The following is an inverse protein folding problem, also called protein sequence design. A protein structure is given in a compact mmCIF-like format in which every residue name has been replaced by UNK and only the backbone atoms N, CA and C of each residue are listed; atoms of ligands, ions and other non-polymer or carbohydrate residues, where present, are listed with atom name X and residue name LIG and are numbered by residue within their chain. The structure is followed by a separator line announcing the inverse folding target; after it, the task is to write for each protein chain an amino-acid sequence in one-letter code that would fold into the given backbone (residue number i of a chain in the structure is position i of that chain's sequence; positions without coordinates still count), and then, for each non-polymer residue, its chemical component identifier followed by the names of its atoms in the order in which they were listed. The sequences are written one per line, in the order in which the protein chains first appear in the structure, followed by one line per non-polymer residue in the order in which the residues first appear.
data_IF_570807577570
#
_entry.id   IF_570807577570
#
_cell.length_a   1.000
_cell.length_b   1.000
_cell.length_c   1.000
_cell.angle_alpha   90.00
_cell.angle_beta   90.00
_cell.angle_gamma   90.00
#
_symmetry.space_group_name_H-M   'P 1'
#
loop_
_entity.id
_entity.type
_entity.pdbx_description
1 polymer ?
#
# COMPACT_ATOMS: atom_id res chain seq x y z
N UNK A 1 -28.18 -4.16 5.43
CA UNK A 1 -27.20 -3.66 4.75
C UNK A 1 -25.78 -3.95 4.89
N UNK A 2 -24.82 -4.57 4.57
CA UNK A 2 -23.49 -4.60 5.37
C UNK A 2 -22.42 -3.68 5.13
N UNK A 3 -21.97 -2.82 5.97
CA UNK A 3 -20.81 -1.58 5.89
C UNK A 3 -19.40 -2.36 5.21
N UNK A 4 -19.45 -2.00 4.17
CA UNK A 4 -18.01 -2.22 3.06
C UNK A 4 -17.07 -1.41 4.38
N UNK A 5 -15.72 -2.46 4.72
CA UNK A 5 -14.95 -1.88 5.42
C UNK A 5 -13.70 -2.40 4.49
N UNK A 6 -13.01 -0.47 4.16
CA UNK A 6 -11.67 -0.71 3.70
C UNK A 6 -10.71 -1.85 3.52
N UNK A 7 -10.43 -2.02 3.11
CA UNK A 7 -8.57 -2.90 3.19
C UNK A 7 -7.91 -1.66 3.06
N UNK A 8 -7.75 -1.13 2.17
CA UNK A 8 -6.42 0.00 2.52
C UNK A 8 -6.18 0.18 3.86
N UNK A 9 -4.73 0.01 4.26
CA UNK A 9 -4.23 0.09 5.31
C UNK A 9 -3.26 1.45 5.28
N UNK A 10 -3.23 2.29 6.57
CA UNK A 10 -2.12 3.26 6.78
C UNK A 10 -0.85 3.00 6.77
N UNK A 11 0.01 3.87 6.34
CA UNK A 11 1.29 3.64 6.37
C UNK A 11 2.03 3.44 8.13
N UNK A 12 2.55 2.34 7.61
CA UNK A 12 3.29 1.41 9.07
C UNK A 12 1.96 0.32 9.79
N UNK A 13 1.11 0.52 9.19
CA UNK A 13 -0.08 -0.63 10.01
C UNK A 13 0.94 -2.18 9.46
N UNK A 14 0.62 -3.18 10.20
CA UNK A 14 1.46 -4.28 10.38
C UNK A 14 0.00 -5.11 9.88
N UNK A 15 0.52 -6.36 9.62
CA UNK A 15 -0.59 -7.23 8.78
C UNK A 15 0.48 -8.52 8.47
N UNK A 16 -0.44 -9.62 8.63
CA UNK A 16 0.00 -10.89 8.14
C UNK A 16 -1.08 -11.09 6.79
N UNK A 17 0.21 -12.16 5.91
CA UNK A 17 -0.76 -12.61 4.39
C UNK A 17 -1.35 -13.68 5.17
N UNK A 18 -2.65 -13.63 5.13
CA UNK A 18 -3.65 -14.52 5.10
C UNK A 18 -3.54 -15.94 4.57
N UNK A 19 -4.18 -16.78 4.94
CA UNK A 19 -4.24 -18.30 4.56
C UNK A 19 -5.66 -18.63 2.88
N UNK A 20 -6.17 -17.29 3.33
CA UNK A 20 -7.66 -17.44 2.64
C UNK A 20 -7.22 -17.51 1.05
N UNK A 21 -6.06 -17.29 0.46
CA UNK A 21 -5.42 -17.30 -0.75
C UNK A 21 -3.72 -18.26 -0.89
N UNK A 22 -4.01 -19.35 -1.51
CA UNK A 22 -2.54 -19.69 -1.57
C UNK A 22 -2.07 -18.92 -2.49
N UNK A 23 -1.14 -18.07 -2.25
CA UNK A 23 -0.22 -17.24 -3.06
C UNK A 23 1.02 -18.21 -3.42
N UNK A 24 1.41 -18.84 -4.59
CA UNK A 24 3.12 -19.37 -4.44
C UNK A 24 3.96 -18.57 -4.24
N UNK A 25 3.62 -17.58 -4.52
CA UNK A 25 4.76 -16.01 -4.48
C UNK A 25 5.49 -15.76 -2.56
N UNK A 26 4.03 -15.39 -2.28
CA UNK A 26 3.87 -15.33 -0.90
C UNK A 26 3.14 -16.16 0.05
N UNK A 27 3.83 -16.40 0.73
CA UNK A 27 3.91 -17.07 1.50
C UNK A 27 2.83 -16.92 2.94
N UNK A 28 1.83 -17.92 2.79
CA UNK A 28 0.42 -17.07 4.04
C UNK A 28 1.28 -17.17 5.68
N UNK A 29 0.93 -16.20 6.78
CA UNK A 29 1.54 -15.72 7.97
C UNK A 29 2.79 -15.37 7.66
N UNK A 30 3.32 -14.92 6.35
CA UNK A 30 4.73 -13.61 5.92
C UNK A 30 3.89 -12.36 6.80
N UNK A 31 4.98 -11.84 7.59
CA UNK A 31 4.52 -10.52 8.74
C UNK A 31 4.76 -9.52 7.49
N UNK A 32 4.01 -8.01 7.36
CA UNK A 32 4.22 -7.30 6.47
C UNK A 32 4.11 -5.85 6.97
N UNK A 33 4.54 -4.92 6.64
CA UNK A 33 4.22 -3.41 6.86
C UNK A 33 4.08 -2.96 5.65
N UNK A 34 2.41 -1.63 5.63
CA UNK A 34 2.41 -0.79 4.64
C UNK A 34 3.41 0.24 4.24
N UNK A 35 4.01 0.72 3.58
CA UNK A 35 4.71 1.81 3.14
C UNK A 35 3.86 2.82 2.33
N UNK A 36 3.03 2.46 1.18
CA UNK A 36 2.41 3.31 0.43
C UNK A 36 1.48 2.95 -0.73
N UNK A 37 0.37 3.24 -0.74
CA UNK A 37 -0.43 3.34 -2.03
C UNK A 37 -0.02 3.17 -3.41
N UNK A 38 0.55 1.81 -3.93
CA UNK A 38 0.50 1.85 -5.46
C UNK A 38 -0.61 2.48 -6.43
N UNK A 39 -1.55 2.23 -6.10
CA UNK A 39 -2.83 2.44 -6.98
C UNK A 39 -3.80 1.57 -7.41
N UNK A 40 -5.01 2.03 -7.94
CA UNK A 40 -5.60 0.42 -8.39
C UNK A 40 -4.97 -0.56 -9.42
N UNK A 41 -5.79 -1.70 -9.31
CA UNK A 41 -5.42 -2.76 -10.51
C UNK A 41 -5.41 -2.17 -12.07
N UNK A 42 -4.89 -2.46 -13.08
CA UNK A 42 -5.29 -2.23 -13.97
C UNK A 42 -6.35 -2.81 -14.91
N UNK A 43 -6.68 -4.33 -14.01
CA UNK A 43 -7.50 -5.17 -14.87
C UNK A 43 -8.39 -5.52 -13.40
N UNK A 44 -8.33 -5.10 -12.11
CA UNK A 44 -9.66 -5.43 -11.39
C UNK A 44 -9.93 -4.13 -10.74
N UNK A 45 -11.10 -3.53 -10.54
CA UNK A 45 -11.27 -2.32 -10.01
C UNK A 45 -11.43 -2.33 -8.51
N UNK A 46 -12.16 -3.58 -8.17
CA UNK A 46 -11.86 -3.58 -6.73
C UNK A 46 -10.57 -4.20 -6.29
N UNK A 47 -9.34 -3.53 -6.73
CA UNK A 47 -8.16 -4.48 -6.15
C UNK A 47 -7.47 -2.68 -6.54
N UNK A 48 -5.99 -2.96 -5.35
CA UNK A 48 -4.97 -2.25 -5.45
C UNK A 48 -3.57 -2.77 -4.87
N UNK A 49 -2.72 -2.21 -5.57
CA UNK A 49 -1.42 -2.33 -5.36
C UNK A 49 -0.79 -1.21 -4.01
N UNK A 50 -0.43 -2.29 -3.17
CA UNK A 50 0.36 -1.71 -2.11
C UNK A 50 1.83 -1.74 -2.32
N UNK A 51 2.67 -0.83 -2.06
CA UNK A 51 3.99 -0.61 -1.57
C UNK A 51 4.48 -1.41 -0.33
N UNK A 52 5.09 -2.62 0.08
CA UNK A 52 4.96 -3.39 1.45
C UNK A 52 6.14 -3.67 1.81
N UNK A 53 6.50 -3.57 2.89
CA UNK A 53 7.92 -4.47 3.48
C UNK A 53 7.17 -5.55 4.04
N UNK A 54 8.11 -6.56 3.19
CA UNK A 54 7.72 -7.67 4.37
C UNK A 54 8.85 -8.77 5.21
N UNK A 55 8.78 -8.78 6.08
CA UNK A 55 9.75 -9.56 6.65
C UNK A 55 9.66 -11.09 6.22
N UNK A 56 10.55 -12.50 6.14
CA UNK A 56 10.24 -13.02 5.85
C UNK A 56 11.87 -13.98 6.74
N UNK A 57 11.57 -15.21 6.53
CA UNK A 57 12.29 -16.32 7.55
C UNK A 57 12.79 -16.95 6.28
N UNK A 58 14.32 -16.61 6.02
CA UNK A 58 15.17 -17.03 4.81
C UNK A 58 15.05 -18.80 5.04
N UNK A 59 15.41 -19.06 3.52
CA UNK A 59 15.88 -20.64 3.75
C UNK A 59 17.00 -20.83 5.18
N UNK A 60 17.97 -20.66 5.18
CA UNK A 60 18.70 -20.63 6.44
C UNK A 60 18.60 -20.23 7.67
N UNK A 61 17.41 -19.98 8.24
CA UNK A 61 17.59 -19.10 8.80
C UNK A 61 17.20 -17.64 9.26
N UNK A 62 18.25 -17.31 8.16
CA UNK A 62 18.40 -15.82 7.79
C UNK A 62 17.13 -14.82 7.51
N UNK A 63 16.62 -13.71 8.50
CA UNK A 63 15.36 -12.66 7.66
C UNK A 63 15.81 -12.05 6.90
N UNK A 64 14.91 -11.54 6.16
CA UNK A 64 15.15 -11.27 4.59
C UNK A 64 13.89 -9.62 4.92
N UNK A 65 14.60 -8.58 4.55
CA UNK A 65 13.23 -7.63 4.46
C UNK A 65 13.17 -7.45 3.05
N UNK A 66 12.11 -7.94 2.35
CA UNK A 66 11.53 -7.81 0.70
C UNK A 66 10.66 -6.60 0.69
N UNK A 67 11.10 -5.55 0.32
CA UNK A 67 10.33 -4.56 -0.53
C UNK A 67 9.40 -4.95 -1.61
N UNK A 68 8.54 -5.20 -1.83
CA UNK A 68 7.26 -5.83 -3.09
C UNK A 68 6.40 -5.17 -2.99
N UNK A 69 5.68 -5.42 -4.31
CA UNK A 69 4.57 -4.52 -4.21
C UNK A 69 3.56 -6.06 -3.96
N UNK A 70 2.37 -5.80 -3.14
CA UNK A 70 1.08 -6.61 -2.66
C UNK A 70 -0.08 -5.83 -3.81
N UNK A 71 -0.63 -6.88 -4.04
CA UNK A 71 -2.23 -6.77 -4.79
C UNK A 71 -3.22 -7.17 -3.46
N UNK A 72 -4.54 -6.44 -3.60
CA UNK A 72 -5.48 -6.93 -2.50
C UNK A 72 -6.67 -6.24 -2.54
N UNK A 73 -7.77 -6.65 -2.20
CA UNK A 73 -8.92 -6.57 -2.29
C UNK A 73 -9.17 -5.07 -1.45
N UNK A 74 -10.17 -4.06 -2.27
CA UNK A 74 -10.34 -2.31 -1.37
C UNK A 74 -11.13 -3.26 -0.73
N UNK A 75 -12.42 -3.90 -1.19
CA UNK A 75 -13.10 -4.08 0.32
C UNK A 75 -13.44 -5.57 -0.37
N UNK A 76 -13.85 -6.28 1.34
CA UNK A 76 -13.81 -7.91 1.41
C UNK A 76 -15.17 -7.94 1.77
N UNK A 77 -16.03 -8.46 1.16
CA UNK A 77 -17.57 -9.59 1.23
C UNK A 77 -17.53 -11.15 1.02
N UNK A 78 -17.97 -11.42 1.97
CA UNK A 78 -18.24 -12.86 1.76
C UNK A 78 -19.52 -13.38 0.80
N UNK A 79 -19.52 -13.29 -0.68
CA UNK A 79 -20.51 -13.42 -1.62
C UNK A 79 -20.00 -13.83 -2.98
N UNK A 80 -20.74 -14.72 -3.18
CA UNK A 80 -20.03 -16.21 -4.60
C UNK A 80 -19.99 -15.29 -5.81
N UNK A 81 -20.68 -13.86 -6.19
CA UNK A 81 -20.22 -13.28 -6.90
C UNK A 81 -19.03 -11.75 -6.65
N UNK A 82 -18.39 -12.04 -5.55
CA UNK A 82 -17.23 -11.34 -5.25
C UNK A 82 -15.78 -12.26 -5.80
N UNK A 83 -16.17 -13.32 -5.78
CA UNK A 83 -15.18 -14.18 -6.71
C UNK A 83 -14.44 -13.89 -7.92
N UNK A 84 -15.56 -13.20 -8.70
CA UNK A 84 -15.55 -13.24 -10.18
C UNK A 84 -15.33 -11.62 -10.52
N UNK A 85 -15.02 -11.06 -9.35
CA UNK A 85 -14.58 -9.95 -9.56
C UNK A 85 -13.19 -9.08 -8.76
N UNK A 86 -12.56 -10.44 -8.46
CA UNK A 86 -11.27 -10.39 -8.25
C UNK A 86 -10.07 -11.44 -8.79
N UNK A 87 -8.64 -11.57 -9.06
CA UNK A 87 -7.99 -12.13 -9.80
C UNK A 87 -7.83 -13.23 -9.57
N UNK A 88 -8.07 -14.05 -11.01
CA UNK A 88 -8.14 -15.55 -11.13
C UNK A 88 -6.61 -16.33 -10.67
N UNK A 89 -6.70 -16.99 -10.35
CA UNK A 89 -5.81 -18.31 -9.58
C UNK A 89 -4.27 -17.58 -10.82
N UNK A 90 -4.61 -17.74 -11.94
CA UNK A 90 -3.50 -17.53 -12.76
C UNK A 90 -2.58 -16.81 -12.81
N UNK A 91 -3.45 -15.40 -12.62
CA UNK A 91 -3.07 -14.03 -12.75
C UNK A 91 -2.51 -13.69 -11.06
N UNK A 92 -2.55 -14.25 -10.00
CA UNK A 92 -2.20 -14.15 -8.77
C UNK A 92 -0.77 -13.58 -8.21
N UNK A 93 -0.15 -13.45 -9.03
CA UNK A 93 1.56 -13.24 -8.73
C UNK A 93 1.81 -12.43 -7.70
N UNK A 94 1.37 -11.25 -7.25
CA UNK A 94 1.34 -10.35 -6.26
C UNK A 94 -0.10 -10.65 -5.44
N UNK A 95 -1.32 -10.96 -5.62
CA UNK A 95 -2.56 -11.11 -5.08
C UNK A 95 -2.96 -11.89 -4.05
N UNK A 96 -3.19 -11.07 -2.76
CA UNK A 96 -2.89 -11.92 -1.17
C UNK A 96 -4.01 -11.30 -0.70
N UNK A 97 -4.39 -12.17 0.26
CA UNK A 97 -5.64 -11.17 1.55
C UNK A 97 -4.48 -11.27 2.84
N UNK A 98 -4.58 -9.83 3.28
CA UNK A 98 -3.98 -9.69 4.31
C UNK A 98 -5.05 -9.79 5.57
N UNK A 99 -4.31 -10.20 6.80
CA UNK A 99 -5.11 -9.82 8.28
C UNK A 99 -4.62 -8.57 8.74
N UNK A 100 -5.58 -7.69 8.59
CA UNK A 100 -5.05 -6.57 9.57
C UNK A 100 -4.63 -7.22 11.37
N UNK A 101 -3.87 -6.33 11.54
CA UNK A 101 -3.57 -6.14 13.12
C UNK A 101 -3.95 -4.90 13.13
N UNK A 102 -5.17 -5.15 13.93
CA UNK A 102 -5.72 -3.44 14.57
C UNK A 102 -4.41 -2.64 15.00
N UNK A 103 -4.72 -1.57 14.81
CA UNK A 103 -3.70 -0.50 15.00
C UNK A 103 -3.79 -0.40 17.02
N UNK A 104 -2.82 -1.37 17.51
CA UNK A 104 -2.75 -1.20 18.67
C UNK A 104 -2.14 0.06 19.04
N UNK A 105 -2.78 1.06 19.67
CA UNK A 105 -2.10 2.31 20.29
C UNK A 105 -0.56 2.00 21.12
N UNK A 106 0.24 1.23 20.16
CA UNK A 106 1.25 0.44 20.98
C UNK A 106 2.09 1.87 20.46
N UNK A 107 2.58 2.70 21.93
CA UNK A 107 3.61 3.52 21.56
C UNK A 107 4.88 2.55 20.90
N UNK A 108 5.55 3.32 20.08
CA UNK A 108 6.33 2.74 18.57
C UNK A 108 7.82 2.18 19.33
N UNK A 109 7.99 2.86 20.70
CA UNK A 109 8.95 2.60 21.80
C UNK A 109 8.67 0.95 22.13
N UNK A 110 7.55 0.41 22.40
CA UNK A 110 7.24 -0.43 22.92
C UNK A 110 7.26 -1.91 22.21
N UNK A 111 7.34 -2.18 20.62
CA UNK A 111 6.81 -3.00 19.98
C UNK A 111 8.03 -3.74 19.92
N UNK A 112 8.19 -4.97 19.71
CA UNK A 112 9.60 -5.88 19.23
C UNK A 112 10.72 -4.84 18.13
N UNK A 113 11.58 -5.19 18.61
CA UNK A 113 12.87 -5.25 17.42
C UNK A 113 12.46 -4.64 16.36
N UNK A 114 11.96 -6.07 15.71
CA UNK A 114 11.74 -6.37 14.15
C UNK A 114 10.51 -6.14 14.13
N UNK A 115 9.73 -5.17 14.85
CA UNK A 115 7.94 -4.67 14.15
C UNK A 115 8.50 -3.54 14.05
N UNK A 116 9.92 -2.85 15.02
CA UNK A 116 10.19 -1.69 15.05
C UNK A 116 11.02 -1.38 13.88
N UNK A 117 11.80 -1.95 13.38
CA UNK A 117 12.72 -2.14 11.98
C UNK A 117 11.59 -2.33 11.09
N UNK A 118 10.33 -3.05 10.78
CA UNK A 118 9.73 -3.55 9.26
C UNK A 118 8.90 -1.64 9.21
N UNK A 119 8.25 -1.27 10.80
CA UNK A 119 7.66 0.04 10.46
C UNK A 119 8.90 0.97 10.05
N UNK A 120 10.01 1.07 10.47
CA UNK A 120 10.87 2.22 10.09
C UNK A 120 11.77 2.31 8.93
N UNK A 121 11.73 0.83 8.23
CA UNK A 121 11.96 0.52 6.77
C UNK A 121 10.83 1.28 6.03
N UNK A 122 9.46 0.52 6.12
CA UNK A 122 8.47 1.13 5.47
C UNK A 122 8.26 2.36 5.35
N UNK A 123 8.25 3.76 6.96
CA UNK A 123 8.39 5.19 7.33
C UNK A 123 9.35 5.58 6.63
N UNK A 124 10.78 5.00 5.86
CA UNK A 124 11.55 5.35 5.32
C UNK A 124 11.37 5.43 3.84
N UNK A 125 10.62 4.65 3.46
CA UNK A 125 10.23 4.18 2.31
C UNK A 125 9.07 5.16 1.74
N UNK A 126 8.17 5.28 2.72
CA UNK A 126 7.56 6.72 2.52
C UNK A 126 7.97 7.55 2.26
N UNK A 127 8.44 8.22 3.59
CA UNK A 127 9.35 9.55 3.30
C UNK A 127 10.20 9.95 1.90
N UNK A 128 11.08 8.97 1.47
CA UNK A 128 11.68 8.62 0.39
C UNK A 128 10.85 9.23 -0.72
N UNK A 129 9.84 8.62 -0.99
CA UNK A 129 8.63 8.90 -1.95
C UNK A 129 8.10 9.99 -1.77
N UNK A 130 7.85 10.52 -0.72
CA UNK A 130 7.04 12.00 -0.68
C UNK A 130 8.06 12.66 -0.85
N UNK A 131 9.52 12.68 -0.72
CA UNK A 131 10.77 13.56 -0.66
C UNK A 131 10.66 13.89 -2.04
N UNK A 132 10.63 12.83 -3.29
CA UNK A 132 10.97 12.59 -4.66
C UNK A 132 9.43 13.75 -5.43
N UNK A 133 8.25 13.66 -4.42
CA UNK A 133 7.47 14.54 -5.42
C UNK A 133 7.80 15.95 -4.91
N UNK A 134 8.49 16.31 -3.72
CA UNK A 134 8.82 17.55 -3.14
C UNK A 134 9.62 18.24 -4.42
N UNK A 135 9.62 19.80 -4.14
CA UNK A 135 10.26 20.42 -4.81
C UNK A 135 11.53 20.87 -4.29
N UNK A 136 11.17 21.18 -2.83
CA UNK A 136 12.09 21.86 -1.73
C UNK A 136 12.03 20.91 -0.72
N UNK A 137 12.84 20.04 -1.13
CA UNK A 137 13.39 18.98 -0.25
C UNK A 137 14.34 18.91 0.75
N UNK A 138 13.94 18.67 2.08
CA UNK A 138 15.35 18.44 2.83
C UNK A 138 15.35 17.24 3.28
N UNK A 139 16.02 16.54 2.14
CA UNK A 139 16.39 15.27 2.95
C UNK A 139 17.83 15.54 3.22
N UNK A 140 17.99 14.66 4.66
CA UNK A 140 19.28 14.44 5.41
C UNK A 140 20.09 14.65 4.35
N UNK A 141 21.69 15.21 4.13
CA UNK A 141 22.57 14.92 3.34
C UNK A 141 23.92 14.16 4.32
N UNK A 142 23.63 13.98 5.77
CA UNK A 142 24.24 12.49 6.59
C UNK A 142 23.88 11.26 6.28
N UNK A 143 24.89 10.73 6.26
CA UNK A 143 24.92 9.17 5.73
C UNK A 143 24.73 8.66 7.32
N UNK A 144 25.04 9.39 8.49
CA UNK A 144 24.58 9.01 9.68
C UNK A 144 23.59 9.44 9.93
N UNK A 145 22.76 10.50 9.45
CA UNK A 145 21.12 10.40 10.29
C UNK A 145 20.37 8.86 9.83
N UNK A 146 19.68 8.65 10.73
CA UNK A 146 18.70 7.52 11.48
C UNK A 146 18.29 7.29 10.08
N UNK A 147 17.48 7.78 9.25
CA UNK A 147 16.83 7.41 7.68
C UNK A 147 17.76 7.18 7.13
N UNK A 148 18.27 8.01 6.57
CA UNK A 148 19.68 7.47 5.69
C UNK A 148 20.25 5.72 6.22
N UNK A 149 20.26 5.72 7.14
CA UNK A 149 21.10 4.34 8.20
C UNK A 149 20.13 2.62 7.62
N UNK A 150 18.73 3.44 8.20
CA UNK A 150 17.68 2.32 7.20
C UNK A 150 17.77 1.98 6.38
N UNK A 151 17.51 3.20 5.07
CA UNK A 151 17.60 3.02 3.58
C UNK A 151 18.91 2.29 2.89
N UNK A 152 19.70 2.21 4.05
CA UNK A 152 21.25 0.91 3.08
C UNK A 152 21.42 -0.24 4.40
N UNK A 153 20.29 -0.75 5.12
CA UNK A 153 20.03 -2.01 5.60
C UNK A 153 20.10 -2.79 4.58
N UNK A 154 21.16 -3.61 4.19
CA UNK A 154 21.33 -4.83 3.21
C UNK A 154 20.03 -5.44 2.83
N UNK A 155 20.09 -5.93 1.88
CA UNK A 155 18.44 -6.82 1.75
C UNK A 155 18.22 -8.23 2.50
N UNK A 156 19.44 -8.42 2.55
CA UNK A 156 19.27 -9.74 3.27
C UNK A 156 20.56 -9.40 4.69
N UNK A 157 19.88 -9.84 5.98
CA UNK A 157 20.21 -9.93 7.22
C UNK A 157 20.33 -11.29 7.63
N UNK A 158 21.27 -11.20 8.28
CA UNK A 158 22.36 -12.47 8.41
C UNK A 158 21.19 -11.89 10.32
N UNK A 159 20.59 -12.61 11.10
CA UNK A 159 20.67 -12.49 12.73
C UNK A 159 22.09 -12.88 12.68
N UNK A 160 22.80 -11.60 12.75
CA UNK A 160 24.07 -11.20 13.63
C UNK A 160 23.65 -11.09 14.99
N UNK A 161 24.16 -12.03 15.86
CA UNK A 161 23.45 -11.92 17.18
C UNK A 161 24.26 -10.47 17.45
N UNK A 162 24.89 -9.52 16.99
CA UNK A 162 25.20 -8.37 17.65
C UNK A 162 24.63 -7.10 16.69
N UNK A 163 24.17 -7.41 15.38
CA UNK A 163 24.35 -5.71 15.19
C UNK A 163 22.97 -5.11 14.18
N UNK A 164 22.01 -5.90 13.77
CA UNK A 164 20.79 -4.82 12.91
C UNK A 164 19.89 -4.88 14.05
N UNK A 165 19.33 -5.98 14.58
CA UNK A 165 18.31 -6.11 15.73
C UNK A 165 18.92 -5.57 17.08
N UNK A 166 20.16 -5.36 17.30
CA UNK A 166 20.41 -4.64 18.52
C UNK A 166 20.21 -3.22 18.34
N UNK A 167 20.95 -3.18 17.14
CA UNK A 167 20.36 -1.69 16.67
C UNK A 167 18.90 -0.94 17.18
N UNK A 168 18.10 -1.30 17.07
CA UNK A 168 17.08 -1.49 17.13
C UNK A 168 16.12 -1.69 18.57
N UNK A 169 17.12 -2.47 19.14
CA UNK A 169 16.81 -2.68 20.75
C UNK A 169 16.98 -1.32 21.81
N UNK A 170 17.77 -0.24 21.15
CA UNK A 170 18.27 0.43 21.50
C UNK A 170 17.20 2.18 21.70
N UNK A 171 16.75 2.36 22.63
CA UNK A 171 15.54 3.39 23.24
C UNK A 171 15.92 4.41 22.27
N UNK A 172 17.42 4.95 22.88
CA UNK A 172 17.77 6.29 22.05
C UNK A 172 17.61 6.33 20.67
N UNK A 173 17.90 5.33 19.67
CA UNK A 173 18.12 5.91 18.18
C UNK A 173 16.57 5.07 17.86
N UNK A 174 15.95 4.74 18.44
CA UNK A 174 14.27 4.41 18.25
C UNK A 174 13.89 5.96 18.48
N UNK A 175 13.90 7.03 19.42
CA UNK A 175 13.65 7.49 19.82
C UNK A 175 14.09 8.69 18.48
N UNK A 176 15.44 8.81 18.04
CA UNK A 176 16.05 9.62 17.21
C UNK A 176 15.46 9.40 16.31
N UNK A 177 14.97 8.19 15.31
CA UNK A 177 14.60 8.03 14.32
C UNK A 177 13.31 8.52 14.10
N UNK A 178 12.15 8.45 15.39
CA UNK A 178 11.22 8.69 15.09
C UNK A 178 10.68 10.02 14.99
N UNK A 179 11.78 10.78 16.23
CA UNK A 179 11.51 12.32 16.00
C UNK A 179 12.17 13.29 14.54
N UNK A 180 13.41 12.58 14.05
CA UNK A 180 13.67 13.06 12.52
C UNK A 180 12.43 12.32 11.46
N UNK A 181 11.60 11.08 11.91
CA UNK A 181 11.11 10.93 10.53
C UNK A 181 9.83 11.88 10.98
N UNK A 182 9.16 12.27 12.01
CA UNK A 182 7.81 13.25 12.45
C UNK A 182 8.83 14.92 11.93
N UNK A 183 9.77 15.25 11.99
CA UNK A 183 10.24 16.23 11.70
C UNK A 183 9.79 16.22 9.94
N UNK A 184 10.39 15.17 9.37
CA UNK A 184 10.51 15.08 7.69
C UNK A 184 8.91 14.92 7.00
N UNK A 185 8.49 13.82 7.99
CA UNK A 185 7.04 13.88 7.84
C UNK A 185 6.11 15.48 8.00
N UNK A 186 6.07 16.17 9.09
CA UNK A 186 5.51 17.26 9.02
C UNK A 186 5.90 18.49 7.75
N UNK A 187 7.50 18.71 7.58
CA UNK A 187 7.38 19.47 6.60
C UNK A 187 7.15 18.86 5.07
N UNK A 188 6.42 17.55 4.89
CA UNK A 188 5.70 17.42 3.75
C UNK A 188 4.58 17.10 3.62
N UNK A 189 3.72 17.92 4.55
CA UNK A 189 2.11 17.35 5.07
C UNK A 189 1.06 17.55 3.47
N UNK A 190 1.49 18.51 3.11
CA UNK A 190 0.74 19.02 1.65
C UNK A 190 1.23 17.70 0.94
N UNK A 191 2.24 17.06 0.41
CA UNK A 191 2.18 15.77 -0.08
C UNK A 191 1.25 14.37 0.50
N UNK A 192 1.73 15.01 1.88
CA UNK A 192 1.27 13.18 2.54
C UNK A 192 -0.62 13.80 2.83
N UNK A 193 -0.74 14.91 2.16
CA UNK A 193 -2.28 15.03 2.08
C UNK A 193 -3.14 14.04 1.06
N UNK A 194 -1.89 14.99 -0.30
CA UNK A 194 -2.12 14.47 -1.56
C UNK A 194 -2.01 12.60 -1.78
N UNK A 195 -1.35 12.50 -0.78
CA UNK A 195 -1.50 10.47 -1.18
C UNK A 195 -2.66 10.34 -0.14
N UNK A 196 -3.47 10.88 0.69
CA UNK A 196 -4.44 10.37 1.52
C UNK A 196 -5.66 10.48 0.54
N UNK A 197 -5.87 11.96 0.09
CA UNK A 197 -6.68 12.13 -1.48
C UNK A 197 -7.16 11.08 -2.10
N UNK A 198 -5.72 10.22 -2.58
CA UNK A 198 -5.47 9.04 -3.61
C UNK A 198 -5.75 8.37 -3.19
N UNK A 199 -5.91 7.96 -1.67
CA UNK A 199 -6.78 6.72 -1.13
C UNK A 199 -8.08 6.58 -0.93
N UNK A 200 -8.65 7.70 -0.90
CA UNK A 200 -10.13 8.15 -0.50
C UNK A 200 -10.47 7.88 -2.24
N UNK A 201 -9.88 8.53 -3.46
CA UNK A 201 -10.38 8.22 -4.49
C UNK A 201 -10.52 6.72 -4.83
N UNK A 202 -9.28 5.87 -4.89
CA UNK A 202 -9.29 4.23 -4.81
C UNK A 202 -10.54 3.49 -4.00
N UNK A 203 -10.86 4.35 -2.64
CA UNK A 203 -12.04 3.66 -1.77
C UNK A 203 -13.35 3.79 -3.04
N UNK A 204 -13.62 5.16 -3.08
CA UNK A 204 -15.14 5.36 -3.66
C UNK A 204 -15.03 4.81 -4.82
N UNK A 205 -14.12 4.74 -5.84
CA UNK A 205 -14.05 3.93 -7.45
C UNK A 205 -14.38 2.52 -6.83
N UNK A 206 -13.47 1.78 -5.92
CA UNK A 206 -14.13 0.38 -5.72
C UNK A 206 -15.39 0.34 -5.32
N UNK A 207 -16.12 1.22 -4.45
CA UNK A 207 -17.36 0.93 -3.59
C UNK A 207 -18.46 1.55 -4.86
N UNK A 208 -18.07 2.02 -6.09
CA UNK A 208 -19.09 2.57 -6.81
C UNK A 208 -19.27 1.04 -7.62
N UNK A 209 -18.25 0.41 -8.18
CA UNK A 209 -17.54 -0.39 -8.43
C UNK A 209 -18.81 -1.95 -8.14
N UNK A 210 -18.76 -1.83 -7.12
CA UNK A 210 -19.36 -3.41 -6.44
C UNK A 210 -20.84 -3.19 -6.51
N UNK A 211 -21.02 -1.48 -5.79
CA UNK A 211 -22.72 -1.57 -5.89
C UNK A 211 -22.98 -1.62 -6.98
N UNK A 212 -22.96 -1.22 -8.51
CA UNK A 212 -23.17 -1.65 -10.26
C UNK A 212 -23.02 -2.99 -9.84
N UNK A 213 -22.15 -4.13 -9.52
CA UNK A 213 -21.90 -5.23 -9.99
C UNK A 213 -23.00 -6.04 -9.07
N UNK A 214 -23.15 -5.23 -7.82
CA UNK A 214 -24.07 -6.31 -6.81
C UNK A 214 -25.73 -5.85 -7.40
N UNK A 215 -25.99 -5.30 -8.44
CA UNK A 215 -27.42 -4.54 -9.07
C UNK A 215 -27.69 -5.75 -10.40
N UNK A 216 -26.32 -6.33 -10.79
CA UNK A 216 -26.64 -7.61 -11.83
C UNK A 216 -26.53 -6.84 -12.80
N UNK A 217 -25.71 -6.19 -13.23
CA UNK A 217 -25.53 -5.16 -14.38
C UNK A 217 -24.38 -5.89 -15.28
N UNK A 218 -24.38 -6.09 -16.39
CA UNK A 218 -23.34 -6.82 -16.96
C UNK A 218 -21.96 -5.82 -17.50
N UNK A 219 -20.82 -6.33 -17.52
CA UNK A 219 -19.64 -5.54 -17.27
C UNK A 219 -19.04 -6.15 -18.82
N UNK A 220 -19.13 -5.84 -19.69
CA UNK A 220 -18.18 -5.65 -21.46
C UNK A 220 -17.13 -4.93 -21.00
N UNK A 221 -15.54 -4.78 -21.00
CA UNK A 221 -14.51 -4.54 -21.62
C UNK A 221 -14.61 -3.66 -22.82
N UNK A 222 -14.79 -2.89 -23.16
CA UNK A 222 -14.34 -2.07 -24.69
C UNK A 222 -12.98 -1.81 -24.61
N UNK A 223 -12.51 -1.93 -25.35
CA UNK A 223 -10.95 -1.46 -25.67
C UNK A 223 -9.72 -1.38 -25.09
N UNK A 224 -8.90 -0.51 -25.25
CA UNK A 224 -7.58 -0.64 -24.94
C UNK A 224 -7.48 0.83 -23.80
N UNK A 225 -9.17 1.42 -23.32
CA UNK A 225 -8.93 2.36 -22.62
C UNK A 225 -9.54 1.50 -21.36
N UNK A 226 -9.62 2.29 -20.02
CA UNK A 226 -10.24 1.84 -18.68
C UNK A 226 -11.91 2.08 -19.18
N UNK A 227 -12.49 1.56 -20.19
CA UNK A 227 -13.89 1.70 -20.30
C UNK A 227 -14.73 0.93 -20.72
N UNK A 228 -15.42 0.87 -19.24
CA UNK A 228 -16.74 -0.32 -19.42
C UNK A 228 -18.08 -0.02 -19.14
N UNK A 229 -18.55 -0.89 -20.42
CA UNK A 229 -19.24 -0.36 -20.85
C UNK A 229 -20.62 -1.45 -19.93
N UNK A 230 -21.99 -0.69 -19.13
CA UNK A 230 -22.63 -1.02 -18.88
C UNK A 230 -23.95 -1.47 -19.29
N UNK A 231 -24.46 -2.52 -19.40
CA UNK A 231 -26.38 -2.51 -19.76
C UNK A 231 -26.60 -3.01 -18.59
N UNK A 232 -28.32 -2.31 -18.53
CA UNK A 232 -29.17 -2.74 -17.79
C UNK A 232 -29.65 -3.92 -17.77
N UNK A 233 -30.72 -4.40 -16.84
CA UNK A 233 -31.72 -5.81 -17.27
C UNK A 233 -32.77 -4.94 -18.40
N UNK A 234 -32.85 -4.15 -18.96
CA UNK A 234 -34.07 -3.73 -19.99
C UNK A 234 -32.98 -3.08 -20.94
N UNK A 235 -31.81 -3.03 -21.45
CA UNK A 235 -30.45 -2.46 -21.99
C UNK A 235 -30.47 -1.28 -21.84
N UNK A 236 -31.03 -0.25 -21.43
CA UNK A 236 -31.86 1.16 -21.66
C UNK A 236 -30.41 2.49 -21.47
N UNK A 237 -29.68 1.99 -20.61
CA UNK A 237 -28.80 2.80 -20.07
C UNK A 237 -27.59 2.40 -20.29
N UNK A 238 -26.80 3.08 -21.31
CA UNK A 238 -25.33 3.21 -21.61
C UNK A 238 -24.26 4.13 -21.17
N UNK A 239 -24.17 3.45 -19.98
CA UNK A 239 -23.13 4.51 -19.10
C UNK A 239 -21.70 4.22 -19.52
N UNK A 240 -20.69 4.82 -19.60
CA UNK A 240 -19.56 4.62 -20.09
C UNK A 240 -19.30 5.57 -18.86
N UNK A 241 -18.40 4.84 -18.30
CA UNK A 241 -17.58 5.11 -16.62
C UNK A 241 -16.11 5.50 -17.61
N UNK A 242 -15.75 6.56 -18.30
CA UNK A 242 -14.62 7.13 -18.72
C UNK A 242 -13.66 7.41 -17.52
N UNK A 243 -12.64 6.24 -16.89
CA UNK A 243 -12.00 6.91 -15.78
C UNK A 243 -10.67 7.34 -16.28
N UNK A 244 -10.37 8.86 -16.09
CA UNK A 244 -9.22 9.53 -16.98
C UNK A 244 -8.07 8.85 -16.06
N UNK A 245 -7.12 8.54 -16.59
CA UNK A 245 -5.61 8.00 -16.34
C UNK A 245 -5.06 9.13 -16.17
N UNK A 246 -5.47 9.82 -15.24
CA UNK A 246 -4.52 11.22 -14.48
C UNK A 246 -3.38 11.06 -14.73
N UNK A 247 -3.03 11.29 -16.25
CA UNK A 247 -1.51 11.24 -16.66
C UNK A 247 -0.93 12.45 -15.49
N UNK A 248 0.56 12.07 -15.18
CA UNK A 248 1.61 13.00 -14.78
C UNK A 248 1.02 14.81 -15.55
N UNK A 249 0.98 14.45 -17.05
CA UNK A 249 0.80 15.46 -18.04
C UNK A 249 -0.62 16.51 -17.81
N UNK A 250 -1.72 15.48 -16.89
CA UNK A 250 -3.27 16.28 -16.66
C UNK A 250 -2.86 17.05 -15.57
N UNK A 251 -2.03 16.08 -14.25
CA UNK A 251 -1.74 17.00 -13.64
C UNK A 251 -1.11 18.49 -13.35
N UNK A 252 0.30 18.14 -14.25
CA UNK A 252 0.73 19.59 -14.58
C UNK A 252 -0.10 20.51 -15.09
N UNK A 253 -1.08 20.35 -16.38
CA UNK A 253 -1.80 21.07 -17.02
C UNK A 253 -2.95 21.84 -15.95
N UNK A 254 -3.39 20.83 -15.07
CA UNK A 254 -4.06 21.39 -13.82
C UNK A 254 -3.32 22.61 -13.18
N UNK A 255 -2.03 22.29 -12.89
CA UNK A 255 -1.46 22.96 -11.61
C UNK A 255 -1.28 24.96 -12.52
N UNK A 256 -0.95 24.23 -14.24
CA UNK A 256 -0.69 25.53 -15.33
C UNK A 256 -2.11 26.58 -15.32
N UNK A 257 -3.17 25.96 -14.96
CA UNK A 257 -4.28 26.25 -15.59
C UNK A 257 -4.43 27.45 -13.84
N UNK A 258 -3.64 27.23 -12.65
CA UNK A 258 -3.98 27.97 -11.64
C UNK A 258 -2.75 29.03 -11.41
N UNK A 259 -2.03 29.19 -12.44
CA UNK A 259 -1.24 30.62 -11.92
C UNK A 259 -0.97 31.78 -13.23
N UNK A 260 -2.55 31.56 -13.97
CA UNK A 260 -2.86 32.68 -15.02
C UNK A 260 -3.89 33.05 -14.11
#
# INVERSE_FOLDING_TARGET
MELLQSGILDTGTKFTISDKIKNPSHIPGSVGFISSLGGLDDSYQNVVSMNTVLIRKGKTGKDRIEICRLKMPVFTFDSENFAKILPTIENRKSFVYIDKEENQHNNLMEVTSLDFLGWSVAMSHRLRLMASRCKHNKWPSSNKNPVNKILRLPDYFREDPGGHLNFYENLEVRESFIDEARVMYSSMVKIHLDMDESKAKCELNASEFLEFTNKGKFLEKKGAKNEYKFTDDNGLIERTIKYYKVTEKEINKLHKAKTK
#
